data_IF_895850428995
#
_entry.id   IF_895850428995
#
_cell.length_a   1.000
_cell.length_b   1.000
_cell.length_c   1.000
_cell.angle_alpha   90.00
_cell.angle_beta   90.00
_cell.angle_gamma   90.00
#
_symmetry.space_group_name_H-M   'P 1'
#
loop_
_entity.id
_entity.type
_entity.pdbx_description
1 polymer ?
#
# COMPACT_ATOMS: atom_id res chain seq x y z
N UNK A 1 35.42 10.69 -29.41
CA UNK A 1 34.07 11.11 -29.80
C UNK A 1 33.30 9.43 -29.82
N UNK A 2 32.23 9.71 -29.52
CA UNK A 2 31.37 8.52 -28.86
C UNK A 2 31.37 8.19 -27.24
N UNK A 3 30.69 8.83 -26.35
CA UNK A 3 29.80 8.38 -25.39
C UNK A 3 29.31 7.03 -25.59
N UNK A 4 29.27 6.33 -24.43
CA UNK A 4 28.45 5.93 -23.87
C UNK A 4 28.55 4.88 -23.18
N UNK A 5 28.74 5.19 -22.21
CA UNK A 5 28.73 4.08 -20.59
C UNK A 5 27.60 3.53 -20.19
N UNK A 6 26.62 2.89 -20.74
CA UNK A 6 25.47 2.57 -20.09
C UNK A 6 25.89 1.63 -18.90
N UNK A 7 26.15 2.63 -17.61
CA UNK A 7 26.47 1.67 -16.67
C UNK A 7 25.07 1.31 -16.24
N UNK A 8 24.73 -0.10 -16.39
CA UNK A 8 23.70 -0.84 -15.93
C UNK A 8 23.18 -0.98 -14.67
N UNK A 9 22.88 0.19 -13.50
CA UNK A 9 22.26 -0.22 -12.59
C UNK A 9 21.46 0.46 -12.10
N UNK A 10 20.02 -0.62 -12.65
CA UNK A 10 18.73 -0.39 -11.87
C UNK A 10 18.41 -1.50 -11.34
N UNK A 11 18.90 -2.36 -10.45
CA UNK A 11 18.39 -2.69 -9.47
C UNK A 11 17.55 -1.87 -8.26
N UNK A 12 16.37 -2.02 -8.65
CA UNK A 12 14.91 -1.25 -8.67
C UNK A 12 14.37 -0.86 -9.13
N UNK A 13 13.97 -1.41 -10.76
CA UNK A 13 13.09 -1.15 -11.49
C UNK A 13 11.77 -2.32 -10.85
N UNK A 14 11.70 -2.21 -9.45
CA UNK A 14 10.24 -3.11 -9.12
C UNK A 14 9.13 -2.34 -9.83
N UNK A 15 8.57 -3.77 -9.99
CA UNK A 15 7.03 -3.51 -10.74
C UNK A 15 5.97 -3.29 -10.12
N UNK A 16 5.57 -2.16 -9.83
CA UNK A 16 4.64 -1.88 -9.15
C UNK A 16 3.28 -2.72 -9.01
N UNK A 17 2.64 -3.67 -8.15
CA UNK A 17 1.10 -3.77 -8.42
C UNK A 17 1.14 -4.92 -7.96
N UNK A 18 2.09 -5.80 -7.68
CA UNK A 18 1.01 -6.94 -6.98
C UNK A 18 1.74 -7.57 -5.37
N UNK A 19 2.36 -7.31 -5.55
CA UNK A 19 3.11 -7.66 -4.05
C UNK A 19 2.73 -6.71 -2.71
N UNK A 20 1.86 -5.58 -2.98
CA UNK A 20 1.84 -4.57 -2.03
C UNK A 20 0.42 -5.35 -1.13
N UNK A 21 -0.08 -6.43 -1.64
CA UNK A 21 -1.35 -6.82 -0.82
C UNK A 21 -0.79 -8.05 0.29
N UNK A 22 0.52 -8.48 0.19
CA UNK A 22 1.25 -9.34 0.91
C UNK A 22 1.94 -9.11 1.68
N UNK A 23 1.21 -8.98 2.69
CA UNK A 23 2.44 -8.24 4.32
C UNK A 23 1.03 -7.04 4.78
N UNK A 24 0.20 -7.14 4.28
CA UNK A 24 -0.84 -5.98 5.09
C UNK A 24 -1.29 -6.40 6.20
N UNK A 25 -1.33 -5.44 7.55
CA UNK A 25 -2.02 -6.04 8.03
C UNK A 25 -3.78 -5.94 8.27
N UNK A 26 -4.39 -7.40 9.01
CA UNK A 26 -5.71 -7.62 8.59
C UNK A 26 -6.21 -6.42 9.47
N UNK A 27 -5.97 -5.80 10.58
CA UNK A 27 -6.83 -5.59 11.79
C UNK A 27 -6.25 -4.02 11.77
N UNK A 28 -7.11 -3.31 11.93
CA UNK A 28 -6.47 -1.81 12.44
C UNK A 28 -5.40 -1.51 13.34
N UNK A 29 -5.28 -2.35 14.73
CA UNK A 29 -4.72 -1.97 15.99
C UNK A 29 -3.13 -2.60 14.94
N UNK A 30 -3.03 -2.95 14.24
CA UNK A 30 -1.41 -3.39 13.36
C UNK A 30 -0.90 -2.42 12.18
N UNK A 31 -1.73 -1.38 12.02
CA UNK A 31 -1.46 -0.55 11.04
C UNK A 31 -0.85 0.82 11.63
N UNK A 32 0.04 1.15 10.77
CA UNK A 32 1.49 2.07 10.96
C UNK A 32 0.67 3.75 11.05
N UNK A 33 -0.14 3.83 9.90
CA UNK A 33 -1.36 5.27 9.17
C UNK A 33 -1.97 4.43 8.17
N UNK A 34 -2.92 5.72 7.54
CA UNK A 34 -4.29 5.70 7.06
C UNK A 34 -4.31 4.87 5.91
N UNK A 35 -3.03 5.49 4.92
CA UNK A 35 -2.24 4.93 3.39
C UNK A 35 -2.46 3.65 3.60
N UNK A 36 -1.36 3.26 5.01
CA UNK A 36 -1.43 1.54 4.68
C UNK A 36 -2.52 0.60 4.99
N UNK A 37 -4.15 1.36 5.42
CA UNK A 37 -5.21 0.76 5.56
C UNK A 37 -6.14 0.85 4.47
N UNK A 38 -6.17 2.27 3.73
CA UNK A 38 -6.55 1.91 2.33
C UNK A 38 -5.91 1.23 1.69
N UNK A 39 -4.66 1.32 1.20
CA UNK A 39 -4.19 -0.30 0.65
C UNK A 39 -4.20 -1.49 0.96
N UNK A 40 -4.49 -1.94 2.20
CA UNK A 40 -5.03 -2.80 2.79
C UNK A 40 -6.69 -3.43 2.53
N UNK A 41 -7.79 -2.26 2.32
CA UNK A 41 -8.63 -2.12 1.70
C UNK A 41 -9.13 -2.40 0.01
N UNK A 42 -8.05 -1.67 -0.77
CA UNK A 42 -7.85 -2.17 -1.79
C UNK A 42 -7.41 -3.43 -2.12
N UNK A 43 -6.84 -4.10 -1.59
CA UNK A 43 -6.05 -5.45 -1.67
C UNK A 43 -7.54 -6.62 -1.12
N UNK A 44 -8.64 -5.96 -0.86
CA UNK A 44 -9.67 -6.65 -0.66
C UNK A 44 -10.23 -6.80 1.02
N UNK A 45 -9.47 -6.21 1.75
CA UNK A 45 -9.67 -6.45 3.34
C UNK A 45 -10.94 -5.62 3.97
N UNK A 46 -11.81 -6.20 3.05
CA UNK A 46 -13.16 -5.15 3.60
C UNK A 46 -13.72 -4.96 5.08
N UNK A 47 -13.06 -6.13 5.91
CA UNK A 47 -12.91 -5.74 7.63
C UNK A 47 -12.50 -4.64 8.22
N UNK A 48 -11.96 -3.84 7.37
CA UNK A 48 -11.28 -2.52 7.79
C UNK A 48 -12.23 -1.39 7.97
N UNK A 49 -13.21 -1.64 6.72
CA UNK A 49 -14.23 -0.83 6.62
C UNK A 49 -15.33 -1.62 6.68
N UNK A 50 -16.01 -1.07 8.23
CA UNK A 50 -16.60 -2.12 8.95
C UNK A 50 -18.08 -1.39 8.69
N UNK A 51 -18.42 -0.02 8.38
CA UNK A 51 -19.69 0.31 7.47
C UNK A 51 -19.85 0.79 6.17
N UNK A 52 -18.56 0.69 5.47
CA UNK A 52 -19.01 0.95 4.33
C UNK A 52 -18.94 1.99 3.51
N UNK A 53 -18.22 2.98 4.30
CA UNK A 53 -18.16 4.62 3.72
C UNK A 53 -16.88 4.75 3.05
N UNK A 54 -16.02 3.74 2.63
CA UNK A 54 -14.83 3.43 1.42
C UNK A 54 -13.89 4.24 2.91
N UNK A 55 -14.21 4.35 4.10
CA UNK A 55 -12.52 5.08 4.78
C UNK A 55 -12.27 3.20 6.39
N UNK A 56 -11.23 2.97 5.79
CA UNK A 56 -10.66 2.10 6.44
C UNK A 56 -10.40 2.76 8.09
N UNK A 57 -10.63 1.78 8.66
CA UNK A 57 -9.86 2.23 10.28
C UNK A 57 -9.71 3.65 10.62
N UNK A 58 -11.26 4.01 10.89
CA UNK A 58 -11.53 5.17 11.63
C UNK A 58 -10.45 6.35 12.64
N UNK A 59 -10.28 5.51 13.44
CA UNK A 59 -8.98 5.25 14.55
C UNK A 59 -7.77 5.86 13.83
N UNK A 60 -7.53 5.77 13.09
CA UNK A 60 -6.13 5.93 12.31
C UNK A 60 -6.33 6.77 10.58
N UNK A 61 -7.77 7.02 10.01
CA UNK A 61 -8.12 7.42 9.26
C UNK A 61 -8.94 8.56 9.33
N UNK A 62 -8.38 10.18 9.28
CA UNK A 62 -9.29 10.89 9.83
C UNK A 62 -10.65 11.22 8.56
N UNK A 63 -12.21 11.40 8.87
CA UNK A 63 -13.12 11.97 8.03
C UNK A 63 -13.98 10.77 8.01
N UNK A 64 -14.56 9.26 8.40
CA UNK A 64 -15.27 8.81 8.53
C UNK A 64 -16.48 9.23 9.68
#
# INVERSE_FOLDING_TARGET
MKESVEVDHPLFAKGAGGAQCKGLPSTCGQMANCEQAKQALECGNKRLDRDKDGVPCESICPGG
#
